data_IF_209266154853
#
_entry.id   IF_209266154853
#
_cell.length_a   1.000
_cell.length_b   1.000
_cell.length_c   1.000
_cell.angle_alpha   90.00
_cell.angle_beta   90.00
_cell.angle_gamma   90.00
#
_symmetry.space_group_name_H-M   'P 1'
#
loop_
_entity.id
_entity.type
_entity.pdbx_description
1 polymer ?
#
# COMPACT_ATOMS: atom_id res chain seq x y z
N UNK A 1 3.09 -7.21 65.96
CA UNK A 1 2.79 -6.73 64.73
C UNK A 1 1.62 -6.88 63.86
N UNK A 2 0.12 -6.40 63.71
CA UNK A 2 -0.94 -6.97 63.91
C UNK A 2 -1.40 -7.53 62.35
N UNK A 3 -1.75 -8.76 62.36
CA UNK A 3 -1.78 -9.96 61.15
C UNK A 3 -2.77 -8.57 60.17
N UNK A 4 -3.22 -8.35 60.44
CA UNK A 4 -4.28 -7.35 59.64
C UNK A 4 -3.56 -6.46 58.80
N UNK A 5 -2.41 -6.06 59.45
CA UNK A 5 -1.47 -4.91 58.50
C UNK A 5 -0.81 -5.76 57.44
N UNK A 6 -0.38 -6.92 57.91
CA UNK A 6 0.30 -8.06 56.45
C UNK A 6 -0.55 -8.13 55.55
N UNK A 7 -1.88 -8.23 55.56
CA UNK A 7 -2.59 -8.56 54.70
C UNK A 7 -3.56 -7.24 53.79
N UNK A 8 -3.08 -5.97 54.68
CA UNK A 8 -3.71 -4.59 53.54
C UNK A 8 -2.29 -4.17 52.78
N UNK A 9 -0.98 -4.79 53.88
CA UNK A 9 0.03 -4.37 52.92
C UNK A 9 0.37 -5.43 51.68
N UNK A 10 -0.06 -6.80 51.92
CA UNK A 10 -0.17 -7.71 51.00
C UNK A 10 -1.07 -7.02 49.78
N UNK A 11 -2.58 -6.91 49.87
CA UNK A 11 -3.45 -6.63 49.11
C UNK A 11 -3.11 -5.47 48.08
N UNK A 12 -2.43 -4.22 48.96
CA UNK A 12 -2.23 -3.01 48.07
C UNK A 12 -1.04 -3.14 47.11
N UNK A 13 -0.11 -4.06 48.03
CA UNK A 13 1.35 -4.70 46.62
C UNK A 13 0.34 -5.24 45.05
N UNK A 14 -0.45 -6.29 45.62
CA UNK A 14 -1.32 -7.10 44.43
C UNK A 14 -2.16 -6.48 43.16
N UNK A 15 -2.87 -5.15 44.25
CA UNK A 15 -3.51 -4.35 43.04
C UNK A 15 -2.36 -2.84 42.58
N UNK A 16 -1.36 -3.06 43.27
CA UNK A 16 -0.14 -1.97 43.00
C UNK A 16 0.36 -2.77 41.08
N UNK A 17 0.67 -3.75 41.17
CA UNK A 17 1.03 -4.71 40.60
C UNK A 17 0.11 -5.05 39.23
N UNK A 18 -1.48 -5.19 39.45
CA UNK A 18 -2.51 -5.29 38.14
C UNK A 18 -2.56 -4.39 37.24
N UNK A 19 -2.60 -3.04 38.30
CA UNK A 19 -2.38 -1.89 37.34
C UNK A 19 -0.80 -1.34 36.57
N UNK A 20 0.29 -2.51 36.98
CA UNK A 20 1.74 -2.16 36.16
C UNK A 20 1.62 -3.22 35.03
N UNK A 21 0.76 -4.35 34.81
CA UNK A 21 0.57 -4.81 33.68
C UNK A 21 -1.00 -4.80 32.85
N UNK A 22 -1.70 -3.66 33.20
CA UNK A 22 -1.97 -2.51 32.10
C UNK A 22 -1.21 -2.45 30.81
N UNK A 23 -1.15 -3.50 29.64
CA UNK A 23 -0.79 -3.18 28.68
C UNK A 23 -1.04 -1.54 28.07
N UNK A 24 -0.31 -1.16 27.75
CA UNK A 24 -0.79 0.48 27.34
C UNK A 24 -1.03 0.09 25.68
N UNK A 25 -2.57 -0.19 25.54
CA UNK A 25 -2.94 -0.10 24.56
C UNK A 25 -2.85 0.24 23.02
N UNK A 26 -2.15 -0.71 22.05
CA UNK A 26 -0.91 0.01 21.07
C UNK A 26 -2.36 0.80 20.22
N UNK A 27 -2.31 2.11 20.34
CA UNK A 27 -2.84 3.05 19.59
C UNK A 27 -2.39 2.91 17.51
N UNK A 28 -3.17 2.55 16.92
CA UNK A 28 -2.64 2.71 15.43
C UNK A 28 -2.85 3.91 14.80
N UNK A 29 -1.47 4.94 14.51
CA UNK A 29 -1.62 5.80 14.04
C UNK A 29 -0.77 5.75 12.91
N UNK A 30 -1.34 6.01 12.10
CA UNK A 30 -1.41 5.69 10.02
C UNK A 30 -1.45 6.64 9.87
N UNK A 31 -0.18 7.02 8.69
CA UNK A 31 -0.20 8.36 7.60
C UNK A 31 -0.31 7.63 6.53
N UNK A 32 -0.54 8.11 5.12
CA UNK A 32 -0.36 7.50 3.68
C UNK A 32 0.75 8.76 2.68
N UNK A 33 1.25 7.73 2.17
CA UNK A 33 2.49 8.27 1.02
C UNK A 33 2.37 7.51 0.15
N UNK A 34 1.34 8.20 -0.78
CA UNK A 34 0.92 8.04 -2.04
C UNK A 34 1.92 8.24 -3.21
N UNK A 35 1.87 7.63 -4.31
CA UNK A 35 2.75 8.21 -5.37
C UNK A 35 2.04 8.89 -6.51
N UNK A 36 0.57 8.06 -6.88
CA UNK A 36 -0.26 8.56 -7.95
C UNK A 36 -0.42 10.13 -8.10
N UNK A 37 0.17 10.90 -7.35
CA UNK A 37 -0.06 12.72 -6.98
C UNK A 37 1.22 13.02 -7.84
N UNK A 38 2.14 12.21 -8.24
CA UNK A 38 3.46 12.63 -8.77
C UNK A 38 4.01 12.86 -8.52
N UNK A 39 4.35 13.04 -6.71
CA UNK A 39 5.31 13.90 -5.73
C UNK A 39 6.98 13.44 -6.13
N UNK A 40 6.83 11.91 -6.77
CA UNK A 40 8.37 11.32 -6.56
C UNK A 40 8.86 11.70 -8.32
N UNK A 41 7.58 12.11 -8.83
CA UNK A 41 8.16 12.39 -10.97
C UNK A 41 9.60 13.21 -10.62
N UNK A 42 10.29 12.90 -11.62
CA UNK A 42 11.62 12.99 -11.71
C UNK A 42 12.71 13.30 -10.80
N UNK A 43 12.14 13.20 -9.69
CA UNK A 43 12.94 13.04 -8.53
C UNK A 43 14.24 11.78 -8.49
N UNK A 44 15.62 12.06 -8.81
CA UNK A 44 16.42 10.52 -8.31
C UNK A 44 16.27 9.82 -7.67
N UNK A 45 17.16 9.49 -6.97
CA UNK A 45 17.03 8.16 -5.99
C UNK A 45 17.76 9.06 -4.49
N UNK A 46 18.54 9.81 -4.96
CA UNK A 46 18.78 10.55 -3.56
C UNK A 46 18.29 11.72 -3.38
N UNK A 47 17.37 12.25 -3.80
CA UNK A 47 16.44 13.77 -3.62
C UNK A 47 15.14 12.85 -2.77
N UNK A 48 14.75 11.55 -3.69
CA UNK A 48 13.45 11.11 -3.37
C UNK A 48 13.69 10.42 -2.40
N UNK A 49 14.76 9.99 -1.72
CA UNK A 49 15.41 9.28 -0.55
C UNK A 49 15.27 10.26 0.92
N UNK A 50 15.86 11.69 0.15
CA UNK A 50 16.06 12.52 1.30
C UNK A 50 14.15 13.30 1.79
N UNK A 51 13.16 13.42 0.52
CA UNK A 51 12.24 13.85 0.80
C UNK A 51 11.36 13.05 1.96
N UNK A 52 11.43 11.50 1.49
CA UNK A 52 10.94 10.49 2.38
C UNK A 52 11.28 10.40 3.92
N UNK A 53 12.59 10.53 3.80
CA UNK A 53 13.29 10.75 5.12
C UNK A 53 13.04 12.05 5.69
N UNK A 54 12.75 13.42 5.78
CA UNK A 54 11.78 14.51 6.03
C UNK A 54 10.69 14.13 6.15
N UNK A 55 9.50 13.47 5.31
CA UNK A 55 8.47 13.14 5.54
C UNK A 55 8.29 12.57 6.68
N UNK A 56 9.19 11.32 6.80
CA UNK A 56 9.14 10.68 8.15
C UNK A 56 9.80 10.91 9.39
N UNK A 57 10.62 11.69 9.70
CA UNK A 57 11.14 12.40 10.31
C UNK A 57 9.72 13.09 11.22
N UNK A 58 8.86 13.95 10.31
CA UNK A 58 8.45 15.03 10.99
C UNK A 58 7.03 13.90 11.31
N UNK A 59 6.47 12.94 10.28
CA UNK A 59 5.68 11.90 10.77
C UNK A 59 5.59 11.45 12.05
N UNK A 60 6.99 10.99 12.15
CA UNK A 60 7.62 10.25 13.74
C UNK A 60 7.38 11.76 14.98
N UNK A 61 7.50 12.41 14.79
CA UNK A 61 7.45 13.42 15.96
C UNK A 61 6.19 14.16 16.39
N UNK A 62 5.25 13.75 15.06
CA UNK A 62 3.88 13.85 15.23
C UNK A 62 3.31 13.00 16.01
N UNK A 63 3.89 11.84 16.20
CA UNK A 63 3.39 10.66 16.75
C UNK A 63 3.07 9.30 15.91
N UNK A 64 3.21 9.65 14.51
CA UNK A 64 2.29 8.41 13.89
C UNK A 64 3.72 7.54 13.96
N UNK A 65 2.87 5.82 14.07
CA UNK A 65 3.80 4.83 14.64
C UNK A 65 3.56 3.61 13.07
N UNK A 66 2.92 4.25 11.80
CA UNK A 66 2.19 3.08 11.09
C UNK A 66 2.86 4.37 9.23
N UNK A 67 3.13 3.52 8.64
CA UNK A 67 3.35 4.18 7.49
C UNK A 67 2.71 3.51 6.35
N UNK A 68 1.27 3.71 5.54
CA UNK A 68 1.19 3.53 4.46
C UNK A 68 1.10 3.87 3.13
N UNK A 69 2.24 3.38 2.71
CA UNK A 69 3.06 3.61 1.56
C UNK A 69 2.63 2.89 0.07
N UNK A 70 2.11 3.75 -0.96
CA UNK A 70 1.65 3.22 -2.12
C UNK A 70 2.59 2.56 -2.92
N UNK A 71 2.42 0.74 -3.14
CA UNK A 71 3.67 0.62 -3.88
C UNK A 71 3.38 -0.12 -5.23
N UNK A 72 1.87 0.28 -5.46
CA UNK A 72 1.31 0.16 -6.87
C UNK A 72 -0.01 0.71 -7.03
N UNK A 73 0.64 1.35 -8.07
CA UNK A 73 -0.32 2.72 -7.96
C UNK A 73 -1.32 2.16 -9.48
N UNK A 74 -0.82 1.79 -10.60
CA UNK A 74 -1.74 1.44 -12.15
C UNK A 74 -1.05 0.46 -12.41
N UNK A 75 -1.34 -0.79 -12.05
CA UNK A 75 -1.11 -2.61 -12.25
C UNK A 75 0.59 -2.24 -12.73
N UNK A 76 1.52 -1.41 -12.01
CA UNK A 76 2.80 -1.47 -12.00
C UNK A 76 3.37 -0.76 -10.78
N UNK A 77 4.72 -1.19 -10.32
CA UNK A 77 5.10 -1.25 -8.52
C UNK A 77 6.42 -0.10 -8.47
N UNK A 78 6.03 0.38 -7.65
CA UNK A 78 7.64 0.66 -6.85
C UNK A 78 8.55 -0.12 -6.55
N UNK A 79 8.79 -1.49 -6.51
CA UNK A 79 9.68 -2.38 -5.86
C UNK A 79 9.66 -3.41 -7.34
N UNK A 80 11.12 -4.15 -7.10
CA UNK A 80 11.27 -5.01 -7.68
C UNK A 80 10.53 -5.62 -8.00
N UNK A 81 9.15 -6.09 -9.07
CA UNK A 81 8.00 -6.57 -9.10
C UNK A 81 9.06 -7.52 -10.32
N UNK A 82 8.73 -9.23 -10.09
CA UNK A 82 8.32 -9.95 -11.27
C UNK A 82 7.41 -10.33 -12.25
N UNK A 83 6.16 -9.50 -12.26
CA UNK A 83 4.97 -9.68 -12.43
C UNK A 83 4.35 -8.37 -13.05
N UNK A 84 5.09 -7.53 -12.66
CA UNK A 84 4.53 -6.02 -13.15
C UNK A 84 5.92 -4.80 -13.82
N UNK A 85 5.56 -4.17 -14.93
CA UNK A 85 6.44 -2.89 -14.77
C UNK A 85 6.85 -2.41 -13.68
N UNK A 86 7.89 -1.38 -13.68
CA UNK A 86 8.28 -0.21 -12.78
C UNK A 86 7.24 0.98 -12.89
N UNK A 87 6.66 1.24 -11.87
CA UNK A 87 6.26 2.30 -12.23
C UNK A 87 6.70 3.81 -12.85
N UNK A 88 5.42 4.35 -13.73
CA UNK A 88 6.09 5.32 -14.34
C UNK A 88 6.26 6.76 -13.34
N UNK A 89 5.80 6.57 -11.88
CA UNK A 89 5.79 7.44 -10.95
C UNK A 89 6.64 7.63 -10.11
N UNK A 90 7.74 6.23 -10.62
CA UNK A 90 9.23 6.50 -9.93
C UNK A 90 10.12 7.27 -10.96
N UNK A 91 10.33 6.98 -12.19
CA UNK A 91 11.27 7.03 -13.33
C UNK A 91 10.45 8.11 -14.02
N UNK A 92 8.84 8.97 -14.61
CA UNK A 92 8.58 9.12 -15.21
C UNK A 92 8.13 8.38 -16.35
N UNK A 93 9.18 7.14 -16.63
CA UNK A 93 8.30 5.84 -17.70
C UNK A 93 8.24 4.28 -17.54
N UNK A 94 7.09 4.23 -17.59
CA UNK A 94 6.55 2.56 -17.28
C UNK A 94 7.66 2.19 -17.64
N UNK A 95 7.83 1.28 -16.96
CA UNK A 95 9.05 -0.18 -17.41
C UNK A 95 10.31 0.00 -17.36
N UNK A 96 10.85 1.46 -17.32
CA UNK A 96 11.75 1.72 -16.93
C UNK A 96 12.25 1.40 -14.96
N UNK A 97 13.48 0.63 -15.23
CA UNK A 97 13.65 1.08 -13.76
C UNK A 97 14.87 1.76 -13.26
N UNK A 98 15.03 2.32 -11.93
CA UNK A 98 15.18 3.49 -11.33
C UNK A 98 16.50 3.07 -11.57
N UNK A 99 17.37 4.44 -12.44
CA UNK A 99 18.91 5.01 -11.92
C UNK A 99 19.32 5.42 -10.90
N UNK A 100 20.49 5.46 -10.61
CA UNK A 100 20.93 3.91 -9.72
C UNK A 100 20.00 3.20 -9.47
N UNK A 101 20.17 1.71 -9.91
CA UNK A 101 19.27 0.90 -9.48
C UNK A 101 18.90 1.02 -7.71
N UNK A 102 18.26 0.73 -7.30
CA UNK A 102 17.33 0.73 -5.78
C UNK A 102 15.66 -0.01 -5.11
N UNK A 103 15.55 -0.76 -4.78
CA UNK A 103 14.13 -0.81 -4.29
C UNK A 103 13.61 -0.21 -3.49
N UNK A 104 12.92 0.80 -3.85
CA UNK A 104 11.78 1.69 -2.80
C UNK A 104 11.34 0.97 -1.91
N UNK A 105 10.47 -0.16 -2.33
CA UNK A 105 10.00 -0.60 -0.77
C UNK A 105 11.23 -1.06 0.34
N UNK A 106 11.68 -2.17 -0.45
CA UNK A 106 13.27 -2.49 0.71
C UNK A 106 13.40 -1.46 1.39
N UNK A 107 13.69 -0.42 0.92
CA UNK A 107 14.53 0.93 1.25
C UNK A 107 13.37 1.45 2.43
N UNK A 108 12.30 1.85 1.87
CA UNK A 108 11.40 2.75 2.93
C UNK A 108 10.82 1.54 4.24
N UNK A 109 10.76 0.48 3.90
CA UNK A 109 10.73 -0.99 5.17
C UNK A 109 11.51 -0.58 6.38
N UNK A 110 13.11 -0.51 5.75
CA UNK A 110 14.40 -0.43 6.63
C UNK A 110 14.31 1.36 7.35
N UNK A 111 13.99 2.00 6.81
CA UNK A 111 13.65 3.67 7.08
C UNK A 111 12.40 3.65 8.23
N UNK A 112 11.28 2.68 7.93
CA UNK A 112 10.26 2.93 8.55
C UNK A 112 10.44 2.05 10.55
N UNK A 113 11.05 0.89 10.59
CA UNK A 113 11.35 0.06 11.19
C UNK A 113 12.65 0.79 11.87
N UNK A 114 13.46 1.54 11.31
CA UNK A 114 14.90 3.02 12.27
C UNK A 114 14.15 3.26 13.09
N UNK A 115 13.12 3.83 13.29
CA UNK A 115 12.12 4.73 13.46
C UNK A 115 11.24 4.16 14.67
N UNK A 116 11.25 2.39 14.37
CA UNK A 116 9.78 2.29 15.52
C UNK A 116 8.54 2.39 14.90
N UNK A 117 8.73 2.32 13.30
CA UNK A 117 7.17 2.98 12.52
C UNK A 117 6.76 1.55 11.84
N UNK A 118 5.56 1.11 11.91
CA UNK A 118 5.33 -0.07 10.89
C UNK A 118 5.25 0.49 9.38
N UNK A 119 5.56 -0.43 8.39
CA UNK A 119 5.43 -0.39 7.05
C UNK A 119 4.10 -1.15 6.46
N UNK A 120 3.21 -0.38 5.78
CA UNK A 120 2.02 -1.19 5.22
C UNK A 120 2.03 -0.63 3.62
N UNK A 121 2.09 -2.21 2.90
CA UNK A 121 1.82 -2.10 1.53
C UNK A 121 1.08 -1.19 0.82
N UNK A 122 0.62 -0.56 0.63
CA UNK A 122 -0.76 -0.32 -0.19
C UNK A 122 -0.45 -0.49 -1.83
N UNK A 123 -1.47 -0.77 -1.96
CA UNK A 123 -1.91 -0.97 -3.43
C UNK A 123 -3.22 -0.78 -3.79
N UNK A 124 -3.47 -0.16 -4.97
CA UNK A 124 -4.78 -0.09 -5.74
C UNK A 124 -4.64 -1.26 -6.47
N UNK A 125 -5.94 -1.98 -6.22
CA UNK A 125 -6.14 -3.90 -6.83
C UNK A 125 -6.69 -3.64 -8.18
N UNK A 126 -7.46 -2.81 -8.87
CA UNK A 126 -7.81 -2.53 -9.90
C UNK A 126 -7.94 -1.47 -10.90
N UNK A 127 -7.15 -0.66 -10.57
CA UNK A 127 -6.56 0.55 -11.26
C UNK A 127 -5.36 0.18 -12.40
N UNK A 128 -5.46 -0.02 -13.62
CA UNK A 128 -4.52 -0.86 -14.40
C UNK A 128 -4.03 1.12 -15.12
N UNK A 129 -4.61 2.03 -15.53
CA UNK A 129 -4.22 3.67 -15.83
C UNK A 129 -5.42 4.44 -15.40
N UNK A 130 -4.79 5.32 -15.05
CA UNK A 130 -5.27 6.90 -14.39
C UNK A 130 -5.21 7.67 -15.80
N UNK A 131 -6.37 8.60 -16.37
CA UNK A 131 -6.60 9.82 -16.83
C UNK A 131 -5.10 10.30 -17.73
N UNK A 132 -4.41 10.24 -16.73
CA UNK A 132 -2.28 11.42 -17.11
C UNK A 132 -1.89 10.43 -17.39
N UNK A 133 -1.98 8.79 -17.63
CA UNK A 133 -1.04 7.61 -18.25
C UNK A 133 -0.93 7.91 -20.02
N UNK A 134 -0.28 8.20 -20.40
CA UNK A 134 -0.25 8.21 -22.20
C UNK A 134 -0.19 6.89 -22.70
N UNK A 135 1.18 6.23 -22.27
CA UNK A 135 2.07 5.14 -22.82
C UNK A 135 2.31 3.77 -21.64
N UNK A 136 2.08 3.14 -21.80
CA UNK A 136 1.52 1.89 -20.86
C UNK A 136 3.23 0.58 -21.49
N UNK A 137 3.54 0.26 -20.55
CA UNK A 137 4.80 -0.66 -20.86
C UNK A 137 4.37 -1.96 -21.90
N UNK A 138 4.70 -2.55 -22.84
CA UNK A 138 4.75 -3.48 -23.40
C UNK A 138 4.60 -4.58 -22.37
N UNK A 139 5.20 -4.79 -21.11
CA UNK A 139 4.73 -6.04 -20.27
C UNK A 139 4.09 -5.55 -19.17
N UNK A 140 2.92 -4.82 -19.40
CA UNK A 140 1.68 -4.19 -18.49
C UNK A 140 0.47 -5.19 -18.69
N UNK A 141 -0.42 -5.29 -17.58
CA UNK A 141 -1.22 -6.53 -18.05
C UNK A 141 -2.37 -6.00 -19.24
N UNK A 142 -2.80 -4.59 -19.27
CA UNK A 142 -3.31 -4.27 -20.53
C UNK A 142 -3.08 -4.54 -21.93
N UNK A 143 -1.60 -4.50 -21.67
CA UNK A 143 -1.10 -4.62 -23.21
C UNK A 143 -0.91 -5.94 -23.01
N UNK A 144 -0.55 -6.83 -22.18
CA UNK A 144 -0.14 -8.51 -22.42
C UNK A 144 -2.07 -9.15 -22.53
N UNK A 145 -3.22 -8.85 -22.28
CA UNK A 145 -4.34 -9.36 -22.01
C UNK A 145 -5.30 -7.73 -21.74
N UNK A 146 -5.71 -7.34 -23.15
CA UNK A 146 -6.31 -6.43 -23.53
C UNK A 146 -7.88 -6.66 -22.77
N UNK A 147 -8.44 -8.38 -22.81
CA UNK A 147 -9.70 -8.46 -22.26
C UNK A 147 -9.56 -8.60 -20.77
N UNK A 148 -8.52 -8.18 -19.77
CA UNK A 148 -8.26 -7.82 -19.07
C UNK A 148 -9.16 -6.79 -17.96
N UNK A 149 -9.00 -5.70 -18.70
CA UNK A 149 -9.67 -4.57 -18.44
C UNK A 149 -10.67 -3.72 -19.27
N UNK A 150 -11.39 -2.98 -18.55
CA UNK A 150 -12.45 -2.15 -19.36
C UNK A 150 -11.84 -0.54 -18.83
N UNK A 151 -12.40 0.15 -20.49
CA UNK A 151 -12.19 1.51 -19.99
C UNK A 151 -13.41 2.11 -19.45
N UNK A 152 -12.92 2.96 -18.93
CA UNK A 152 -13.94 4.20 -17.96
C UNK A 152 -13.70 5.42 -17.96
N UNK A 153 -14.02 6.35 -18.21
CA UNK A 153 -13.85 7.49 -17.89
C UNK A 153 -12.26 7.84 -17.79
N UNK A 154 -11.68 7.81 -19.50
CA UNK A 154 -10.31 7.58 -19.95
C UNK A 154 -9.63 6.99 -18.81
N UNK A 155 -10.16 6.44 -17.80
CA UNK A 155 -9.05 5.35 -17.01
C UNK A 155 -8.95 3.88 -17.70
N UNK A 156 -8.07 3.04 -17.83
CA UNK A 156 -8.53 1.65 -18.04
C UNK A 156 -8.48 0.93 -16.00
N UNK A 157 -9.32 0.13 -16.14
CA UNK A 157 -9.60 -0.84 -15.02
C UNK A 157 -10.00 -2.18 -15.17
N UNK A 158 -8.89 -2.51 -14.23
CA UNK A 158 -8.83 -4.03 -14.66
C UNK A 158 -10.08 -4.65 -14.10
N UNK A 159 -11.04 -5.92 -15.15
CA UNK A 159 -12.35 -6.21 -14.32
C UNK A 159 -11.86 -7.34 -13.22
N UNK A 160 -12.82 -6.94 -12.17
CA UNK A 160 -12.43 -7.38 -11.19
C UNK A 160 -13.69 -8.58 -11.33
N UNK A 161 -14.44 -8.89 -11.61
CA UNK A 161 -15.38 -9.62 -12.20
C UNK A 161 -14.78 -11.02 -12.68
N UNK A 162 -13.66 -11.21 -13.38
CA UNK A 162 -12.73 -11.87 -13.91
C UNK A 162 -12.43 -12.82 -13.00
N UNK A 163 -12.37 -13.80 -12.62
CA UNK A 163 -11.85 -14.63 -11.68
C UNK A 163 -10.02 -14.52 -11.47
N UNK A 164 -9.38 -14.60 -13.36
CA UNK A 164 -8.09 -14.55 -13.24
C UNK A 164 -7.50 -13.32 -12.88
N UNK A 165 -8.13 -12.11 -13.15
CA UNK A 165 -8.13 -10.70 -12.49
C UNK A 165 -7.99 -10.73 -10.88
N UNK A 166 -8.87 -11.45 -10.01
CA UNK A 166 -8.52 -11.86 -8.75
C UNK A 166 -7.58 -12.58 -8.25
N UNK A 167 -7.45 -13.66 -9.06
CA UNK A 167 -6.31 -14.35 -8.60
C UNK A 167 -4.78 -13.73 -8.94
N UNK A 168 -4.83 -13.07 -9.86
CA UNK A 168 -3.52 -12.01 -10.55
C UNK A 168 -3.34 -11.06 -9.05
N UNK A 169 -4.16 -10.44 -8.92
CA UNK A 169 -4.31 -9.76 -7.66
C UNK A 169 -3.36 -10.37 -6.20
N UNK A 170 -4.19 -11.33 -6.08
CA UNK A 170 -3.53 -12.61 -5.05
C UNK A 170 -2.16 -12.87 -4.79
N UNK A 171 -1.77 -12.82 -6.07
CA UNK A 171 -0.53 -13.19 -6.66
C UNK A 171 0.47 -12.18 -6.53
N UNK A 172 0.18 -10.77 -6.96
CA UNK A 172 0.89 -9.40 -6.01
C UNK A 172 1.23 -9.55 -4.98
N UNK A 173 0.02 -9.59 -4.26
CA UNK A 173 0.18 -9.20 -2.37
C UNK A 173 0.75 -10.58 -2.14
N UNK A 174 0.62 -11.75 -2.57
CA UNK A 174 1.69 -12.98 -2.32
C UNK A 174 3.05 -12.21 -2.03
N UNK A 175 3.66 -11.78 -3.46
CA UNK A 175 4.88 -11.97 -3.52
C UNK A 175 5.40 -10.81 -2.96
N UNK A 176 4.44 -9.55 -2.41
CA UNK A 176 4.83 -8.61 -1.68
C UNK A 176 5.38 -9.34 -0.34
N UNK A 177 4.04 -9.77 0.03
CA UNK A 177 4.46 -10.40 1.51
C UNK A 177 4.92 -11.77 1.83
N UNK A 178 5.28 -12.12 1.10
CA UNK A 178 7.08 -13.01 0.97
C UNK A 178 7.92 -12.95 0.61
N UNK A 179 8.16 -11.77 -0.05
CA UNK A 179 9.48 -11.33 0.25
C UNK A 179 10.46 -10.23 0.46
N UNK A 180 8.99 -9.61 1.12
CA UNK A 180 9.12 -8.00 2.04
C UNK A 180 8.70 -8.50 3.33
N UNK A 181 9.75 -7.83 4.18
CA UNK A 181 8.99 -7.59 5.80
C UNK A 181 8.02 -6.47 6.28
N UNK A 182 7.49 -6.64 5.22
CA UNK A 182 6.21 -5.66 5.32
C UNK A 182 5.36 -5.71 7.11
N UNK A 183 4.78 -4.94 7.36
CA UNK A 183 3.87 -5.50 8.91
C UNK A 183 2.95 -5.27 8.47
N UNK A 184 2.46 -4.88 7.63
CA UNK A 184 0.61 -4.70 6.88
C UNK A 184 0.73 -4.43 5.38
N UNK A 185 -0.06 -4.89 5.12
CA UNK A 185 -0.87 -4.89 3.40
C UNK A 185 -2.18 -4.08 3.52
N UNK A 186 -2.44 -3.15 2.82
CA UNK A 186 -3.59 -2.40 2.74
C UNK A 186 -3.97 -2.36 1.47
N UNK A 187 -5.49 -1.99 1.14
CA UNK A 187 -6.32 -1.82 0.06
C UNK A 187 -6.83 -0.79 0.15
N UNK A 188 -6.89 0.68 -0.91
CA UNK A 188 -7.65 1.59 -0.47
C UNK A 188 -9.39 1.32 -0.80
N UNK A 189 -9.85 2.22 -0.69
CA UNK A 189 -11.80 1.79 -1.22
C UNK A 189 -12.00 2.23 -2.62
N UNK A 190 -10.93 2.37 -3.61
CA UNK A 190 -11.59 3.11 -4.46
C UNK A 190 -11.15 1.53 -5.55
N UNK A 191 -12.50 0.73 -5.72
CA UNK A 191 -12.32 -0.49 -6.49
C UNK A 191 -12.89 -0.62 -7.76
N UNK A 192 -14.05 0.58 -7.67
CA UNK A 192 -15.28 1.06 -8.96
C UNK A 192 -14.62 2.23 -9.24
N UNK A 193 -14.74 2.59 -10.24
CA UNK A 193 -14.92 4.02 -10.45
C UNK A 193 -15.73 4.62 -10.03
N UNK A 194 -15.71 5.87 -9.78
CA UNK A 194 -16.89 6.59 -9.46
C UNK A 194 -17.98 7.11 -10.50
N UNK A 195 -19.07 7.50 -10.48
CA UNK A 195 -20.34 7.60 -11.74
C UNK A 195 -19.78 8.69 -12.43
N UNK A 196 -19.61 8.42 -13.48
CA UNK A 196 -19.34 9.40 -14.88
C UNK A 196 -20.89 9.54 -14.99
N UNK A 197 -21.30 11.04 -15.68
CA UNK A 197 -22.07 11.55 -16.28
C UNK A 197 -22.36 10.73 -18.11
N UNK A 198 -23.68 10.03 -18.11
CA UNK A 198 -23.51 10.27 -19.69
C UNK A 198 -22.49 8.14 -19.98
N UNK A 199 -22.29 7.64 -18.77
CA UNK A 199 -20.94 6.48 -19.31
C UNK A 199 -21.96 5.62 -18.41
N UNK A 200 -21.88 4.27 -18.73
CA UNK A 200 -21.80 3.07 -17.74
C UNK A 200 -20.66 2.33 -18.15
N UNK A 201 -20.29 1.54 -16.82
CA UNK A 201 -19.23 0.31 -16.50
C UNK A 201 -19.99 -0.73 -17.50
N UNK A 202 -19.28 -1.48 -18.17
CA UNK A 202 -19.46 -2.28 -19.02
C UNK A 202 -19.44 -3.95 -18.48
N UNK A 203 -20.21 -3.71 -17.38
CA UNK A 203 -19.87 -5.54 -16.43
C UNK A 203 -21.27 -5.91 -16.14
N UNK A 204 -22.16 -5.73 -17.09
CA UNK A 204 -23.72 -6.43 -16.96
C UNK A 204 -23.25 -8.43 -16.98
N UNK A 205 -22.06 -8.78 -18.08
CA UNK A 205 -21.97 -9.98 -18.09
C UNK A 205 -21.79 -10.75 -16.96
N UNK A 206 -20.62 -10.01 -16.14
CA UNK A 206 -20.08 -10.42 -15.07
C UNK A 206 -21.21 -10.31 -13.77
N UNK A 207 -22.32 -9.42 -13.88
CA UNK A 207 -23.30 -9.04 -12.79
C UNK A 207 -24.00 -10.08 -13.06
N UNK A 208 -24.58 -10.60 -14.26
CA UNK A 208 -25.40 -12.00 -14.39
C UNK A 208 -24.57 -12.93 -14.23
N UNK A 209 -23.11 -13.51 -14.30
CA UNK A 209 -22.65 -14.51 -13.93
C UNK A 209 -22.78 -14.70 -12.64
N UNK A 210 -22.67 -13.94 -11.10
CA UNK A 210 -22.90 -13.80 -10.05
C UNK A 210 -24.00 -13.25 -9.38
N UNK A 211 -24.97 -13.15 -9.64
CA UNK A 211 -26.39 -13.17 -9.45
C UNK A 211 -27.43 -13.93 -9.71
N UNK A 212 -27.21 -15.26 -10.05
CA UNK A 212 -27.66 -16.48 -10.77
C UNK A 212 -27.99 -17.53 -9.21
#
# INVERSE_FOLDING_TARGET
MNRKFFIALFLSVVVGTQVLLAQAKREFRGAWIQCVNGQFLGLGKDRMQQVLRSQLDEMQKDGVNAIIFQVRPECDALYASPYEPWSRFLTGQQGLPPQPYWDPLAWMIDECHKRRMELHAWINPFRAKTKTTNNLSSNHIAIKKPGSVFAYDGQLILNPGLPENRNYICKIATDIVRRYDVDGFHIDDYFYPYPAAGQTIADDREYSLYNN
#
